data_IF_034867719538
#
_entry.id   IF_034867719538
#
_cell.length_a   1.000
_cell.length_b   1.000
_cell.length_c   1.000
_cell.angle_alpha   90.00
_cell.angle_beta   90.00
_cell.angle_gamma   90.00
#
_symmetry.space_group_name_H-M   'P 1'
#
loop_
_entity.id
_entity.type
_entity.pdbx_description
1 polymer ?
#
# COMPACT_ATOMS: atom_id res chain seq x y z
N UNK A 1 -18.11 -11.08 3.37
CA UNK A 1 -17.55 -11.13 4.19
C UNK A 1 -18.13 -10.20 5.64
N UNK A 2 -19.16 -11.39 6.61
CA UNK A 2 -19.76 -11.11 7.82
C UNK A 2 -18.86 -9.73 8.35
N UNK A 3 -19.67 -8.46 8.84
CA UNK A 3 -19.15 -7.48 9.68
C UNK A 3 -18.46 -8.44 10.78
N UNK A 4 -17.33 -7.94 11.78
CA UNK A 4 -17.08 -8.16 12.70
C UNK A 4 -18.10 -7.95 14.16
N UNK A 5 -18.65 -9.00 14.83
CA UNK A 5 -19.35 -8.43 15.99
C UNK A 5 -18.60 -8.30 17.23
N UNK A 6 -17.54 -8.56 17.14
CA UNK A 6 -16.00 -8.39 18.29
C UNK A 6 -16.70 -6.94 18.93
N UNK A 7 -16.92 -6.50 19.97
CA UNK A 7 -17.43 -5.13 20.38
C UNK A 7 -15.64 -4.64 20.99
N UNK A 8 -14.61 -5.30 21.48
CA UNK A 8 -13.49 -4.33 21.38
C UNK A 8 -13.08 -4.14 19.84
N UNK A 9 -13.20 -4.86 19.16
CA UNK A 9 -12.49 -4.79 17.58
C UNK A 9 -13.21 -3.41 17.07
N UNK A 10 -14.77 -3.39 17.28
CA UNK A 10 -15.45 -2.68 16.46
C UNK A 10 -15.20 -1.35 17.40
N UNK A 11 -14.80 -1.36 18.65
CA UNK A 11 -14.33 0.30 19.67
C UNK A 11 -13.34 0.61 19.40
N UNK A 12 -12.13 -0.39 18.60
CA UNK A 12 -10.75 -0.05 18.03
C UNK A 12 -10.66 0.68 16.85
N UNK A 13 -11.82 0.05 15.79
CA UNK A 13 -11.80 0.74 14.84
C UNK A 13 -12.25 1.94 14.77
N UNK A 14 -13.23 2.52 15.89
CA UNK A 14 -13.37 3.67 16.09
C UNK A 14 -13.24 4.55 16.06
N UNK A 15 -12.24 4.30 17.53
CA UNK A 15 -11.32 4.75 17.81
C UNK A 15 -10.14 5.64 16.64
N UNK A 16 -9.35 4.36 15.83
CA UNK A 16 -8.76 5.09 14.82
C UNK A 16 -9.28 5.71 14.05
N UNK A 17 -10.57 5.30 13.94
CA UNK A 17 -11.11 6.19 12.57
C UNK A 17 -11.49 7.79 13.35
N UNK A 18 -11.82 8.02 14.32
CA UNK A 18 -11.79 9.14 15.09
C UNK A 18 -10.17 9.63 14.99
N UNK A 19 -9.44 9.22 15.68
CA UNK A 19 -8.05 9.84 16.35
C UNK A 19 -7.73 10.12 15.03
N UNK A 20 -7.21 9.07 13.78
CA UNK A 20 -6.49 9.97 12.68
C UNK A 20 -7.28 11.04 11.68
N UNK A 21 -8.58 10.97 12.14
CA UNK A 21 -9.57 12.68 11.76
C UNK A 21 -8.77 13.65 12.49
N UNK A 22 -9.09 13.47 13.42
CA UNK A 22 -8.44 14.77 14.88
C UNK A 22 -6.72 14.69 14.59
N UNK A 23 -6.61 13.91 14.54
CA UNK A 23 -4.56 13.77 13.94
C UNK A 23 -4.07 15.16 13.14
N UNK A 24 -5.14 14.85 11.42
CA UNK A 24 -5.03 16.01 10.55
C UNK A 24 -5.37 16.38 10.50
N UNK A 25 -6.84 17.14 11.28
CA UNK A 25 -8.18 17.91 10.94
C UNK A 25 -8.44 17.93 9.59
N UNK A 26 -8.66 15.81 9.56
CA UNK A 26 -9.33 15.63 8.13
C UNK A 26 -11.14 15.65 8.34
N UNK A 27 -11.54 16.65 6.94
CA UNK A 27 -12.95 16.74 6.83
C UNK A 27 -13.59 15.54 6.43
N UNK A 28 -15.31 15.43 7.05
CA UNK A 28 -15.74 14.50 6.99
C UNK A 28 -15.72 13.68 5.58
N UNK A 29 -15.69 14.50 4.36
CA UNK A 29 -15.87 13.91 3.13
C UNK A 29 -14.61 13.32 2.46
N UNK A 30 -13.54 13.50 2.85
CA UNK A 30 -12.41 12.58 3.02
C UNK A 30 -12.14 11.42 4.08
N UNK A 31 -11.46 10.73 3.28
CA UNK A 31 -11.10 9.36 3.43
C UNK A 31 -10.26 9.87 5.16
N UNK A 32 -9.86 9.28 6.06
CA UNK A 32 -9.20 9.65 7.35
C UNK A 32 -7.63 9.84 7.27
N UNK A 33 -7.21 8.61 6.56
CA UNK A 33 -5.65 8.81 5.58
C UNK A 33 -6.05 8.40 4.28
N UNK A 34 -4.97 8.56 3.14
CA UNK A 34 -5.02 8.64 2.31
C UNK A 34 -5.98 9.70 1.66
N UNK A 35 -5.85 10.88 2.22
CA UNK A 35 -6.93 11.78 2.17
C UNK A 35 -6.99 12.49 0.08
N UNK A 36 -5.64 12.71 -0.15
CA UNK A 36 -4.81 12.99 -1.38
C UNK A 36 -4.88 12.26 -2.34
N UNK A 37 -5.38 11.81 -3.34
CA UNK A 37 -5.15 10.59 -4.10
C UNK A 37 -6.10 10.66 -5.90
N UNK A 38 -5.34 10.14 -6.69
CA UNK A 38 -6.17 10.41 -8.08
C UNK A 38 -6.36 8.70 -8.34
N UNK A 39 -7.82 8.98 -9.11
CA UNK A 39 -8.18 7.01 -9.50
C UNK A 39 -7.43 7.28 -11.28
N UNK A 40 -7.49 5.93 -11.35
CA UNK A 40 -7.68 5.66 -12.85
C UNK A 40 -7.75 4.33 -13.13
N UNK A 41 -7.57 3.94 -14.42
CA UNK A 41 -8.12 2.80 -15.08
C UNK A 41 -7.35 2.04 -15.58
N UNK A 42 -7.10 1.16 -15.93
CA UNK A 42 -5.95 -0.15 -16.42
C UNK A 42 -6.83 -1.35 -17.12
N UNK A 43 -6.08 -2.37 -17.04
CA UNK A 43 -6.47 -3.79 -17.21
C UNK A 43 -5.28 -4.70 -16.99
N UNK A 44 -5.22 -5.91 -16.06
CA UNK A 44 -3.87 -6.83 -15.81
C UNK A 44 -4.14 -7.91 -16.76
N UNK A 45 -3.53 -8.68 -17.19
CA UNK A 45 -2.88 -9.87 -17.98
C UNK A 45 -2.30 -10.60 -17.01
N UNK A 46 -2.84 -11.58 -16.34
CA UNK A 46 -1.65 -12.70 -15.66
C UNK A 46 -0.88 -13.36 -16.74
N UNK A 47 -0.09 -13.75 -15.88
CA UNK A 47 1.48 -14.68 -16.77
C UNK A 47 0.18 -15.88 -16.97
N UNK A 48 0.74 -16.87 -17.96
CA UNK A 48 0.20 -18.22 -18.39
C UNK A 48 0.17 -19.23 -17.36
N UNK A 49 1.21 -19.13 -16.41
CA UNK A 49 1.55 -19.89 -15.39
C UNK A 49 0.63 -19.40 -14.34
N UNK A 50 0.40 -18.54 -14.26
CA UNK A 50 -0.38 -18.16 -13.03
C UNK A 50 -1.99 -18.82 -12.37
N UNK A 51 -1.95 -19.44 -12.97
CA UNK A 51 -3.22 -20.41 -12.28
C UNK A 51 -2.78 -21.59 -11.66
N UNK A 52 -1.49 -21.72 -12.02
CA UNK A 52 -0.93 -22.91 -10.97
C UNK A 52 -0.75 -22.22 -9.55
N UNK A 53 -0.76 -21.16 -9.17
CA UNK A 53 -0.76 -20.49 -8.17
C UNK A 53 -2.12 -20.16 -7.54
N UNK A 54 -3.36 -19.85 -7.57
CA UNK A 54 -3.77 -20.11 -7.33
C UNK A 54 -5.49 -19.96 -8.35
N UNK A 55 -6.52 -20.81 -7.87
CA UNK A 55 -8.05 -20.86 -8.43
C UNK A 55 -8.74 -19.82 -8.77
N UNK A 56 -8.22 -18.59 -8.03
CA UNK A 56 -8.56 -17.04 -7.90
C UNK A 56 -9.32 -16.64 -9.54
N UNK A 57 -10.20 -15.85 -9.96
CA UNK A 57 -10.81 -15.59 -11.18
C UNK A 57 -9.57 -14.76 -11.68
N UNK A 58 -8.85 -13.67 -11.12
CA UNK A 58 -7.72 -13.40 -11.35
C UNK A 58 -6.72 -13.20 -12.08
N UNK A 59 -6.65 -14.91 -11.83
CA UNK A 59 -5.86 -15.89 -12.71
C UNK A 59 -5.77 -16.38 -13.86
N UNK A 60 -6.97 -16.67 -14.11
CA UNK A 60 -7.92 -17.42 -14.96
C UNK A 60 -8.57 -16.31 -16.47
N UNK A 61 -8.49 -14.81 -15.85
CA UNK A 61 -9.16 -14.70 -17.07
C UNK A 61 -8.44 -13.88 -17.99
N UNK A 62 -8.34 -13.88 -19.42
CA UNK A 62 -7.63 -13.53 -20.11
C UNK A 62 -7.00 -11.48 -19.75
N UNK A 63 -7.95 -11.18 -19.33
CA UNK A 63 -7.87 -10.04 -18.96
C UNK A 63 -8.91 -8.91 -17.60
N UNK A 64 -8.69 -8.42 -17.41
CA UNK A 64 -9.21 -7.87 -15.75
C UNK A 64 -9.42 -6.59 -16.09
N UNK A 65 -10.14 -5.74 -16.05
CA UNK A 65 -10.45 -4.37 -15.72
C UNK A 65 -9.68 -3.83 -14.18
N UNK A 66 -9.37 -2.91 -14.62
CA UNK A 66 -9.05 -2.04 -13.14
C UNK A 66 -9.17 -1.19 -13.05
N UNK A 67 -9.54 -0.70 -11.49
CA UNK A 67 -10.14 0.79 -10.81
C UNK A 67 -8.68 0.55 -10.23
N UNK A 68 -8.11 1.87 -10.49
CA UNK A 68 -6.94 1.96 -8.97
C UNK A 68 -6.88 3.79 -8.98
N UNK A 69 -5.94 3.43 -7.47
CA UNK A 69 -5.85 4.54 -6.93
C UNK A 69 -4.56 4.87 -6.21
N UNK A 70 -3.70 6.15 -7.02
CA UNK A 70 -2.57 6.47 -5.85
C UNK A 70 -3.05 7.85 -4.92
N UNK A 71 -2.50 7.48 -3.65
CA UNK A 71 -2.00 8.44 -3.03
C UNK A 71 -1.01 8.81 -2.19
N UNK A 72 -0.94 10.07 -1.27
CA UNK A 72 -0.49 9.94 -0.15
C UNK A 72 -0.72 9.05 1.12
N UNK A 73 -0.17 9.35 2.08
CA UNK A 73 -0.18 8.65 3.26
C UNK A 73 -1.20 9.12 4.14
N UNK A 74 -1.34 10.19 4.24
CA UNK A 74 -1.95 11.64 5.79
C UNK A 74 -3.13 11.38 5.33
N UNK A 75 -3.64 12.24 6.00
CA UNK A 75 -5.25 12.91 5.67
C UNK A 75 -5.32 14.06 5.24
N UNK A 76 -3.79 14.73 5.21
CA UNK A 76 -4.16 16.13 4.64
C UNK A 76 -4.55 16.25 3.16
N UNK A 77 -5.31 16.65 3.16
CA UNK A 77 -6.18 17.09 1.43
C UNK A 77 -4.81 17.11 0.61
N UNK A 78 -4.14 18.50 0.92
CA UNK A 78 -3.21 19.30 0.08
C UNK A 78 -1.81 18.89 0.52
N UNK A 79 -1.48 17.24 1.02
CA UNK A 79 0.03 17.43 0.81
C UNK A 79 0.78 17.70 0.15
N UNK A 80 1.80 18.34 0.25
CA UNK A 80 2.88 18.52 -0.93
C UNK A 80 3.56 17.61 -1.14
N UNK A 81 3.78 16.76 -2.35
CA UNK A 81 4.27 16.05 -2.73
C UNK A 81 6.07 15.68 -2.11
N UNK A 82 6.53 17.23 -2.15
CA UNK A 82 8.10 17.58 -1.87
C UNK A 82 8.28 17.46 -0.65
N UNK A 83 7.56 17.02 0.48
CA UNK A 83 7.59 17.25 1.80
C UNK A 83 8.70 16.73 2.40
N UNK A 84 8.60 16.15 3.62
CA UNK A 84 9.37 15.27 4.49
C UNK A 84 8.92 13.72 4.22
N UNK A 85 7.73 13.83 4.04
CA UNK A 85 6.87 12.81 4.14
C UNK A 85 6.88 11.98 2.91
N UNK A 86 7.81 11.13 2.20
CA UNK A 86 8.00 10.44 1.44
C UNK A 86 6.67 9.18 1.05
N UNK A 87 5.94 8.75 1.72
CA UNK A 87 4.89 7.81 1.73
C UNK A 87 4.29 7.84 0.83
N UNK A 88 3.80 6.67 -0.22
CA UNK A 88 3.02 6.50 -1.14
C UNK A 88 1.86 5.35 -0.85
N UNK A 89 0.89 5.29 -1.21
CA UNK A 89 0.18 4.13 -1.42
C UNK A 89 -0.57 4.03 -2.86
N UNK A 90 -0.80 2.91 -3.28
CA UNK A 90 -1.16 1.91 -4.48
C UNK A 90 -2.13 1.25 -4.33
N UNK A 91 -3.92 1.48 -4.55
CA UNK A 91 -4.83 0.61 -4.27
C UNK A 91 -5.08 0.36 -5.63
N UNK A 92 -5.34 -1.12 -6.02
CA UNK A 92 -5.63 -1.94 -7.04
C UNK A 92 -7.16 -2.82 -7.08
N UNK A 93 -8.35 -2.34 -7.68
CA UNK A 93 -9.40 -3.42 -7.20
C UNK A 93 -9.03 -3.86 -9.12
N UNK A 94 -9.61 -5.06 -9.08
CA UNK A 94 -9.44 -6.28 -9.73
C UNK A 94 -11.28 -6.24 -9.63
N UNK A 95 -12.02 -5.84 -11.16
CA UNK A 95 -13.46 -6.29 -11.61
C UNK A 95 -13.94 -7.38 -12.08
N UNK A 96 -14.20 -8.27 -11.42
CA UNK A 96 -14.07 -9.44 -11.89
C UNK A 96 -15.85 -10.19 -12.51
N UNK A 97 -16.59 -9.48 -11.90
CA UNK A 97 -17.98 -9.51 -12.66
C UNK A 97 -18.19 -8.08 -13.63
N UNK A 98 -19.26 -8.52 -14.17
CA UNK A 98 -19.83 -7.01 -15.08
C UNK A 98 -20.38 -6.21 -14.71
N UNK A 99 -21.26 -6.74 -13.17
CA UNK A 99 -22.36 -5.25 -12.36
C UNK A 99 -21.03 -4.91 -11.87
N UNK A 100 -19.62 -5.13 -11.67
CA UNK A 100 -18.42 -4.83 -10.42
C UNK A 100 -18.96 -5.37 -9.08
N UNK A 101 -19.48 -5.60 -8.54
CA UNK A 101 -20.15 -6.43 -7.38
C UNK A 101 -18.71 -7.47 -6.91
N UNK A 102 -18.49 -8.41 -7.69
CA UNK A 102 -17.91 -9.54 -7.43
C UNK A 102 -16.37 -8.60 -8.45
N UNK A 103 -15.35 -8.43 -6.80
CA UNK A 103 -13.90 -7.37 -6.75
C UNK A 103 -12.70 -8.33 -5.85
N UNK A 104 -11.95 -7.75 -6.59
CA UNK A 104 -10.61 -8.25 -5.50
C UNK A 104 -9.86 -7.05 -5.31
N UNK A 105 -9.14 -6.61 -4.19
CA UNK A 105 -8.64 -5.68 -3.68
C UNK A 105 -7.45 -6.10 -3.05
N UNK A 106 -6.24 -5.54 -3.84
CA UNK A 106 -5.05 -4.87 -2.92
C UNK A 106 -4.95 -4.05 -3.03
N UNK A 107 -4.30 -3.42 -1.65
CA UNK A 107 -3.75 -2.01 -0.98
C UNK A 107 -2.26 -2.21 -0.58
N UNK A 108 -1.54 -1.41 -1.10
CA UNK A 108 -0.13 -1.23 -1.12
C UNK A 108 0.51 0.13 -0.44
N UNK A 109 1.93 -0.23 0.13
CA UNK A 109 2.75 0.91 0.18
C UNK A 109 3.85 1.50 -0.60
N UNK A 110 4.33 2.31 -0.65
CA UNK A 110 5.87 1.88 -1.10
C UNK A 110 6.94 1.74 0.36
N UNK A 111 6.75 1.44 1.47
CA UNK A 111 6.96 1.41 1.97
C UNK A 111 7.60 -0.83 2.27
N UNK A 112 8.71 -1.20 2.31
CA UNK A 112 8.71 -2.38 3.23
C UNK A 112 8.47 -2.91 3.74
N UNK A 113 7.33 -3.01 4.64
CA UNK A 113 7.26 -3.55 6.00
C UNK A 113 6.24 -2.38 6.40
N UNK A 114 6.39 -2.59 7.95
CA UNK A 114 5.27 -1.41 8.65
C UNK A 114 5.88 -0.78 10.35
N UNK A 115 5.40 0.03 10.50
CA UNK A 115 5.82 0.77 12.18
C UNK A 115 5.36 -0.02 12.85
N UNK A 116 4.11 -0.81 12.78
CA UNK A 116 3.74 -1.44 13.87
C UNK A 116 3.10 -2.46 13.49
N UNK A 117 3.01 -4.13 13.94
CA UNK A 117 2.44 -4.85 13.65
C UNK A 117 0.42 -4.90 14.32
N UNK A 118 -0.11 -4.50 14.94
CA UNK A 118 -1.33 -4.02 15.62
C UNK A 118 -2.65 -3.46 15.72
N UNK A 119 -2.92 -2.72 15.57
CA UNK A 119 -3.91 -2.41 15.71
C UNK A 119 -3.84 -1.25 16.62
N UNK A 120 -4.26 -1.39 17.71
CA UNK A 120 -3.57 -0.85 19.00
C UNK A 120 -2.21 -0.56 19.00
N UNK A 121 -1.48 -1.05 18.37
CA UNK A 121 -0.30 -0.06 17.88
C UNK A 121 0.29 1.16 16.98
N UNK A 122 -0.85 0.56 16.23
CA UNK A 122 -1.60 1.90 15.16
C UNK A 122 -2.14 3.16 15.44
N UNK A 123 -2.58 2.60 16.42
CA UNK A 123 -3.42 4.06 17.76
C UNK A 123 -2.77 4.44 18.22
N UNK A 124 -2.16 3.71 19.17
CA UNK A 124 -0.70 4.85 19.67
C UNK A 124 -0.12 5.15 19.01
N UNK A 125 0.01 4.80 17.66
CA UNK A 125 0.82 6.34 16.77
C UNK A 125 0.37 7.68 16.36
N UNK A 126 -1.00 7.66 16.37
CA UNK A 126 -1.58 8.61 16.02
C UNK A 126 -2.10 9.33 17.00
N UNK A 127 -2.34 8.44 18.13
CA UNK A 127 -2.15 9.28 19.50
C UNK A 127 -1.53 10.36 19.68
N UNK A 128 -0.09 9.92 19.42
CA UNK A 128 1.44 10.24 19.86
C UNK A 128 1.43 11.42 18.85
N UNK A 129 0.97 11.40 17.78
CA UNK A 129 1.41 12.41 16.47
C UNK A 129 0.25 13.68 17.48
N UNK A 130 -0.84 12.83 17.71
CA UNK A 130 -2.16 14.16 17.96
C UNK A 130 -1.46 14.91 19.20
N UNK A 131 -0.91 14.24 20.07
CA UNK A 131 -0.50 14.43 21.63
C UNK A 131 0.97 14.98 21.29
N UNK A 132 1.38 15.16 19.97
CA UNK A 132 2.83 15.60 19.79
C UNK A 132 3.80 14.95 21.08
N UNK A 133 3.78 13.71 21.14
CA UNK A 133 4.65 12.50 22.14
C UNK A 133 5.16 11.21 21.23
N UNK A 134 5.61 11.99 20.06
CA UNK A 134 6.19 10.65 19.50
C UNK A 134 7.42 9.96 19.86
N UNK A 135 8.66 10.89 20.37
CA UNK A 135 9.26 9.98 20.94
C UNK A 135 9.13 8.65 22.33
N UNK A 136 7.96 9.29 22.90
CA UNK A 136 7.40 8.46 23.94
C UNK A 136 7.30 7.05 23.38
N UNK A 137 6.27 7.05 22.03
CA UNK A 137 5.48 6.18 21.34
C UNK A 137 6.86 5.57 20.68
N UNK A 138 8.13 5.99 20.39
CA UNK A 138 9.37 5.37 19.59
C UNK A 138 9.94 4.18 21.19
N UNK A 139 9.96 4.88 22.09
CA UNK A 139 10.72 4.47 23.31
C UNK A 139 10.06 3.31 23.55
N UNK A 140 8.54 3.04 23.73
CA UNK A 140 7.39 1.68 23.60
C UNK A 140 7.49 0.85 22.35
N UNK A 141 8.18 1.55 21.12
CA UNK A 141 8.01 0.37 20.12
C UNK A 141 9.51 0.73 19.33
N UNK A 142 10.36 -0.23 20.04
CA UNK A 142 11.30 0.12 19.28
C UNK A 142 11.90 -0.41 17.90
N UNK A 143 10.94 -1.38 16.95
CA UNK A 143 10.76 -1.53 16.32
C UNK A 143 9.79 -0.43 15.29
N UNK A 144 9.40 0.31 15.60
CA UNK A 144 8.79 1.98 15.35
C UNK A 144 9.96 2.74 15.30
N UNK A 145 10.64 3.09 16.02
CA UNK A 145 12.24 3.64 15.47
C UNK A 145 13.49 3.16 14.39
N UNK A 146 13.61 1.99 14.76
CA UNK A 146 13.99 1.29 13.82
C UNK A 146 13.54 1.58 12.35
N UNK A 147 12.10 1.58 12.30
CA UNK A 147 11.62 1.69 11.06
C UNK A 147 11.38 3.19 10.40
N UNK A 148 11.56 4.02 11.15
CA UNK A 148 11.64 5.54 11.11
C UNK A 148 12.46 5.77 10.04
N UNK A 149 13.49 5.69 11.06
CA UNK A 149 14.71 5.71 10.87
C UNK A 149 15.87 5.58 10.23
N UNK A 150 15.29 4.16 9.43
CA UNK A 150 16.54 3.23 8.25
C UNK A 150 15.21 2.54 7.31
N UNK A 151 14.18 2.55 7.19
CA UNK A 151 12.92 2.11 6.48
C UNK A 151 11.86 3.36 6.09
N UNK A 152 12.34 4.25 6.17
CA UNK A 152 11.02 5.33 5.63
C UNK A 152 11.27 5.71 4.07
N UNK A 153 10.37 5.71 3.00
CA UNK A 153 10.46 5.57 2.21
C UNK A 153 11.21 6.80 1.64
N UNK A 154 11.66 6.86 0.60
CA UNK A 154 12.07 7.83 -0.26
C UNK A 154 11.09 8.24 -1.17
N UNK A 155 11.41 9.61 -1.76
CA UNK A 155 10.37 9.85 -2.94
C UNK A 155 10.91 9.60 -4.15
N UNK A 156 9.89 9.14 -4.86
CA UNK A 156 10.25 8.68 -6.16
C UNK A 156 9.70 9.66 -7.26
N UNK A 157 10.55 9.39 -8.34
CA UNK A 157 10.28 10.15 -9.50
C UNK A 157 8.80 10.67 -9.99
N UNK A 158 8.39 9.56 -9.54
CA UNK A 158 6.91 9.14 -10.39
C UNK A 158 6.39 8.25 -9.68
N UNK A 159 4.74 8.23 -9.88
CA UNK A 159 3.85 6.79 -9.86
C UNK A 159 4.90 6.00 -10.24
N UNK A 160 5.29 5.67 -11.55
CA UNK A 160 5.36 5.16 -12.81
C UNK A 160 6.76 4.56 -12.47
N UNK A 161 7.80 4.79 -11.53
CA UNK A 161 9.06 4.46 -11.07
C UNK A 161 9.19 3.87 -9.40
N UNK A 162 7.68 3.73 -8.85
CA UNK A 162 7.56 3.78 -7.42
C UNK A 162 7.62 1.98 -7.42
N UNK A 163 7.90 1.68 -6.73
CA UNK A 163 7.86 0.06 -6.43
C UNK A 163 6.83 -0.15 -4.99
N UNK A 164 5.60 -0.70 -5.16
CA UNK A 164 4.57 -0.82 -4.25
C UNK A 164 4.68 -2.53 -3.32
N UNK A 165 4.20 -2.49 -2.25
CA UNK A 165 4.53 -3.65 -1.10
C UNK A 165 2.93 -3.82 -0.82
N UNK A 166 2.30 -5.00 -1.00
CA UNK A 166 0.71 -5.07 0.24
C UNK A 166 1.01 -5.09 1.62
N UNK A 167 2.33 -5.08 2.18
CA UNK A 167 3.26 -5.47 3.67
C UNK A 167 2.63 -7.04 4.59
N UNK A 168 1.02 -6.71 4.28
CA UNK A 168 0.37 -8.40 4.80
C UNK A 168 0.72 -9.71 3.80
N UNK A 169 1.15 -10.92 4.69
CA UNK A 169 0.86 -11.75 3.87
C UNK A 169 -0.47 -12.38 3.71
N UNK A 170 -0.37 -13.49 2.39
CA UNK A 170 -1.76 -13.42 1.63
C UNK A 170 -1.92 -14.94 1.35
N UNK A 171 -2.58 -15.63 1.04
CA UNK A 171 -2.30 -17.39 1.11
C UNK A 171 -3.20 -17.51 0.12
N UNK A 172 -2.65 -18.30 -1.54
CA UNK A 172 -2.64 -18.92 -2.22
C UNK A 172 -3.40 -20.36 -1.70
N UNK A 173 -4.42 -20.23 -2.72
CA UNK A 173 -4.96 -22.20 -2.26
C UNK A 173 -5.23 -22.18 -4.16
N UNK A 174 -4.10 -23.72 -4.76
CA UNK A 174 -4.56 -24.29 -5.93
C UNK A 174 -5.65 -25.16 -6.26
N UNK A 175 -5.64 -25.92 -7.27
CA UNK A 175 -7.14 -26.68 -7.52
C UNK A 175 -6.69 -27.93 -6.81
N UNK A 176 -5.57 -28.36 -6.38
CA UNK A 176 -5.18 -29.40 -5.46
C UNK A 176 -5.82 -29.27 -4.01
N UNK A 177 -5.72 -27.46 -3.86
CA UNK A 177 -6.27 -27.25 -2.38
C UNK A 177 -4.64 -27.06 -1.76
N UNK A 178 -3.55 -27.14 -2.49
CA UNK A 178 -2.26 -26.92 -1.40
C UNK A 178 -2.17 -25.24 -1.51
N UNK A 179 -1.77 -24.99 -0.03
CA UNK A 179 -1.08 -23.77 0.22
C UNK A 179 -0.36 -23.19 0.52
N UNK A 180 -0.27 -21.86 0.04
CA UNK A 180 0.86 -21.20 0.28
C UNK A 180 1.15 -20.04 0.22
N UNK A 181 1.74 -19.47 1.27
CA UNK A 181 2.17 -17.80 1.59
C UNK A 181 2.68 -16.62 0.68
N UNK A 182 1.98 -15.64 0.83
CA UNK A 182 2.59 -14.71 -0.16
C UNK A 182 2.45 -13.62 0.16
N UNK A 183 3.26 -12.76 -0.47
CA UNK A 183 3.13 -11.08 -0.48
C UNK A 183 3.37 -10.45 -1.97
N UNK A 184 2.33 -9.67 -1.94
CA UNK A 184 2.19 -8.98 -2.99
C UNK A 184 3.36 -7.78 -3.61
N UNK A 185 3.85 -7.68 -4.39
CA UNK A 185 5.02 -6.61 -5.37
C UNK A 185 4.61 -6.40 -6.56
N UNK A 186 4.53 -4.93 -6.51
CA UNK A 186 3.93 -3.93 -7.49
C UNK A 186 5.59 -3.73 -8.15
N UNK A 187 6.02 -3.96 -9.40
CA UNK A 187 7.38 -3.52 -9.82
C UNK A 187 7.22 -2.65 -10.67
N UNK A 188 7.43 -1.74 -10.83
CA UNK A 188 7.42 -0.86 -12.35
C UNK A 188 8.65 -0.86 -13.58
N UNK A 189 7.61 -1.10 -14.15
CA UNK A 189 8.30 -1.67 -15.83
C UNK A 189 9.78 -0.77 -15.97
N UNK A 190 9.85 0.62 -15.64
CA UNK A 190 11.03 1.63 -15.80
C UNK A 190 11.98 1.68 -14.81
N UNK A 191 11.85 0.29 -13.79
CA UNK A 191 12.61 0.25 -12.47
C UNK A 191 12.39 1.62 -11.74
N UNK A 192 12.60 1.20 -10.27
CA UNK A 192 12.50 2.06 -9.48
C UNK A 192 13.70 3.36 -9.66
N UNK A 193 13.40 4.57 -9.26
CA UNK A 193 13.95 5.91 -9.39
C UNK A 193 13.27 6.70 -8.36
N UNK A 194 13.83 7.00 -7.52
CA UNK A 194 14.41 7.68 -6.52
C UNK A 194 14.74 8.96 -6.46
N UNK A 195 14.14 10.34 -5.55
CA UNK A 195 15.21 11.40 -5.37
C UNK A 195 15.77 11.51 -4.13
N UNK A 196 16.87 11.91 -3.85
CA UNK A 196 17.41 12.50 -2.68
C UNK A 196 16.48 13.21 -1.68
N UNK A 197 16.76 13.23 -0.43
CA UNK A 197 15.58 14.49 0.48
C UNK A 197 15.78 15.88 -0.24
N UNK A 198 16.96 16.03 -0.67
CA UNK A 198 17.49 17.63 -0.83
C UNK A 198 16.72 17.71 -2.14
N UNK A 199 16.95 17.29 -3.05
CA UNK A 199 16.18 16.98 -4.56
C UNK A 199 14.74 16.53 -4.51
N UNK A 200 14.16 15.90 -3.76
CA UNK A 200 12.43 16.10 -3.46
C UNK A 200 12.18 17.13 -3.43
N UNK A 201 13.05 17.98 -2.12
CA UNK A 201 12.76 19.18 -1.54
C UNK A 201 12.42 20.55 -3.10
N UNK A 202 13.53 20.38 -4.00
CA UNK A 202 13.41 21.42 -4.77
C UNK A 202 12.40 20.91 -6.03
N UNK A 203 11.32 19.71 -6.07
CA UNK A 203 10.34 19.48 -6.86
C UNK A 203 8.79 20.65 -7.01
N UNK A 204 8.46 20.73 -7.63
CA UNK A 204 6.92 21.09 -7.42
C UNK A 204 5.94 20.60 -6.03
N UNK A 205 5.42 21.45 -5.55
CA UNK A 205 4.19 20.73 -4.76
C UNK A 205 3.82 19.30 -5.15
N UNK A 206 3.25 19.56 -6.67
CA UNK A 206 2.29 18.69 -6.89
C UNK A 206 3.05 17.24 -7.87
N UNK A 207 4.20 17.61 -8.28
CA UNK A 207 4.82 16.97 -9.32
C UNK A 207 4.50 15.50 -9.40
N UNK A 208 4.43 14.85 -8.61
CA UNK A 208 3.68 13.16 -8.95
C UNK A 208 2.93 13.14 -9.42
N UNK A 209 1.41 14.16 -9.43
CA UNK A 209 0.35 13.51 -9.36
C UNK A 209 -0.03 14.57 -10.80
N UNK A 210 0.89 15.63 -11.15
CA UNK A 210 0.75 16.42 -12.39
C UNK A 210 1.58 15.53 -13.69
N UNK A 211 2.57 14.75 -13.14
CA UNK A 211 3.20 13.63 -14.00
C UNK A 211 1.88 12.49 -14.33
N UNK A 212 1.57 11.97 -13.49
CA UNK A 212 0.58 11.08 -13.72
C UNK A 212 -0.80 11.48 -14.88
N UNK A 213 -1.08 12.66 -14.51
CA UNK A 213 -1.78 13.77 -14.79
C UNK A 213 -1.51 13.96 -16.75
N UNK A 214 -0.30 14.34 -16.60
CA UNK A 214 0.72 14.58 -18.43
C UNK A 214 0.78 12.93 -19.03
N UNK A 215 1.36 12.27 -17.98
CA UNK A 215 1.01 10.63 -18.58
C UNK A 215 -0.07 10.38 -19.23
N UNK A 216 -1.41 10.09 -18.52
CA UNK A 216 -2.05 10.12 -19.05
C UNK A 216 -2.91 10.68 -20.33
N UNK A 217 -2.82 11.76 -19.85
CA UNK A 217 -3.30 12.67 -20.95
C UNK A 217 -2.68 12.75 -22.54
N UNK A 218 -1.63 12.12 -22.65
CA UNK A 218 -0.65 12.13 -23.70
C UNK A 218 -0.62 10.61 -23.77
N UNK A 219 -1.09 9.80 -23.94
CA UNK A 219 -1.28 8.06 -24.17
C UNK A 219 -0.05 7.60 -23.41
N UNK A 220 0.94 8.14 -22.67
CA UNK A 220 1.78 7.14 -22.02
C UNK A 220 1.66 6.09 -20.88
N UNK A 221 0.68 5.07 -21.33
CA UNK A 221 0.47 4.41 -20.01
C UNK A 221 1.46 3.54 -19.21
N UNK A 222 1.06 3.94 -17.90
CA UNK A 222 1.68 3.42 -16.68
C UNK A 222 2.06 2.03 -16.92
N UNK A 223 3.11 1.07 -16.31
CA UNK A 223 3.31 -0.74 -16.94
C UNK A 223 3.81 -1.07 -15.40
N UNK A 224 3.32 -1.80 -14.92
CA UNK A 224 3.96 -2.68 -13.68
C UNK A 224 3.82 -4.25 -13.97
N UNK A 225 4.75 -4.89 -13.24
CA UNK A 225 4.55 -6.58 -13.16
C UNK A 225 4.12 -6.21 -11.69
N UNK A 226 2.84 -7.21 -11.74
CA UNK A 226 2.17 -7.59 -9.87
C UNK A 226 2.84 -8.85 -10.09
N UNK A 227 4.19 -9.05 -9.34
CA UNK A 227 4.69 -10.35 -8.34
C UNK A 227 4.29 -11.34 -7.15
N UNK A 228 4.40 -12.13 -7.04
CA UNK A 228 3.98 -12.91 -5.78
C UNK A 228 5.50 -13.43 -5.56
N UNK A 229 5.71 -12.22 -4.46
CA UNK A 229 6.84 -12.84 -3.60
C UNK A 229 6.65 -14.01 -2.34
N UNK A 230 7.37 -15.07 -2.84
CA UNK A 230 6.56 -16.56 -2.01
C UNK A 230 7.35 -16.68 -0.80
N UNK A 231 6.39 -17.01 0.05
CA UNK A 231 7.30 -17.52 1.26
C UNK A 231 7.89 -19.11 1.65
N UNK A 232 8.73 -19.09 2.48
CA UNK A 232 9.73 -20.18 2.95
C UNK A 232 9.53 -20.80 4.12
N UNK A 233 10.91 -21.69 4.63
CA UNK A 233 10.21 -21.89 5.89
C UNK A 233 11.24 -21.02 7.05
N UNK A 234 10.49 -20.74 7.72
CA UNK A 234 10.75 -19.44 8.88
C UNK A 234 10.41 -18.37 8.90
N UNK A 235 9.78 -18.05 7.48
CA UNK A 235 9.30 -16.73 7.23
C UNK A 235 7.97 -16.31 8.26
N UNK A 236 8.23 -14.90 8.74
CA UNK A 236 6.54 -14.46 9.92
C UNK A 236 5.37 -13.91 8.54
N UNK A 237 4.59 -14.54 9.17
CA UNK A 237 3.19 -14.13 7.73
C UNK A 237 1.90 -13.43 8.11
N UNK A 238 2.22 -13.75 9.91
CA UNK A 238 1.43 -12.61 10.41
C UNK A 238 1.96 -11.28 11.21
N UNK A 239 3.04 -11.10 10.82
CA UNK A 239 3.43 -9.91 11.53
C UNK A 239 4.14 -8.79 10.39
N UNK A 240 3.44 -7.58 10.54
CA UNK A 240 3.85 -6.49 9.25
C UNK A 240 5.42 -5.59 9.32
N UNK A 241 5.72 -6.22 10.65
CA UNK A 241 7.50 -5.41 11.00
C UNK A 241 8.28 -6.64 10.49
N UNK A 242 7.98 -7.93 10.43
CA UNK A 242 8.79 -8.17 9.49
C UNK A 242 8.79 -8.66 8.15
N UNK A 243 9.90 -8.64 7.54
CA UNK A 243 10.36 -8.25 6.45
C UNK A 243 10.96 -9.50 5.98
N UNK A 244 10.85 -10.04 4.39
CA UNK A 244 11.09 -10.72 3.89
C UNK A 244 12.64 -10.71 2.77
N UNK A 245 13.40 -11.58 2.71
CA UNK A 245 14.91 -11.59 1.32
C UNK A 245 14.32 -10.41 0.23
N UNK A 246 14.68 -9.66 0.49
CA UNK A 246 14.25 -8.99 -0.91
C UNK A 246 14.45 -9.53 -2.21
N UNK A 247 15.80 -10.50 -2.60
CA UNK A 247 16.14 -11.21 -3.54
C UNK A 247 15.78 -12.08 -4.02
N UNK A 248 14.18 -12.69 -3.23
CA UNK A 248 14.04 -13.46 -3.61
C UNK A 248 13.25 -14.06 -4.75
N UNK A 249 13.34 -15.42 -5.08
CA UNK A 249 12.21 -15.35 -6.73
C UNK A 249 10.91 -15.18 -6.46
N UNK A 250 10.20 -14.11 -7.50
CA UNK A 250 9.45 -13.42 -7.31
C UNK A 250 8.38 -14.53 -8.61
N UNK A 251 7.45 -14.90 -8.80
CA UNK A 251 6.31 -15.74 -9.56
C UNK A 251 5.35 -14.84 -9.91
#
# INVERSE_FOLDING_TARGET
MPLPEDKQLLKLSDELVETTRETFDTPKNYRPVHAKGQLVKGYFTPHKDASKLSKAPLFTQPSTPLIMCYSTDTGFKNLPDNGENGSRSFAIRFVLSEDGHTHYDIMTNNAYGFVVSTGEGFLDQFKAMRDDKMEEFLDKYPHARYFMENQSPAHSYSFATEQWHSIHAYKFVNDEGKERYFRWRIVPWQGVMKHSKADAAKQEKNYQFDDLEYRLSHNKPIKYRLMAQLAEEGDEVNDSTKVWPEKRECS
#
